data_IF_635120867871
#
_entry.id   IF_635120867871
#
_cell.length_a   1.000
_cell.length_b   1.000
_cell.length_c   1.000
_cell.angle_alpha   90.00
_cell.angle_beta   90.00
_cell.angle_gamma   90.00
#
_symmetry.space_group_name_H-M   'P 1'
#
loop_
_entity.id
_entity.type
_entity.pdbx_description
1 polymer ?
#
# COMPACT_ATOMS: atom_id res chain seq x y z
N UNK A 1 7.52 -17.87 18.42
CA UNK A 1 7.48 -17.51 17.31
C UNK A 1 5.68 -17.52 16.94
N UNK A 2 5.58 -16.32 16.70
CA UNK A 2 4.68 -15.46 16.64
C UNK A 2 4.08 -15.42 15.35
N UNK A 3 2.79 -15.76 14.32
CA UNK A 3 2.16 -15.98 13.44
C UNK A 3 0.89 -14.42 13.28
N UNK A 4 1.38 -13.47 12.78
CA UNK A 4 1.22 -12.45 11.97
C UNK A 4 0.25 -11.88 10.97
N UNK A 5 -0.82 -11.28 10.54
CA UNK A 5 -1.24 -11.23 9.21
C UNK A 5 -1.10 -9.96 8.83
N UNK A 6 -0.70 -9.96 7.23
CA UNK A 6 -0.25 -8.31 6.48
C UNK A 6 -1.60 -7.76 6.95
N UNK A 7 -1.65 -6.29 7.36
CA UNK A 7 -2.90 -5.54 7.83
C UNK A 7 -3.44 -5.57 6.07
N UNK A 8 -2.00 -5.29 5.29
CA UNK A 8 -2.53 -5.28 3.59
C UNK A 8 -3.12 -6.15 2.81
N UNK A 9 -2.56 -7.41 3.01
CA UNK A 9 -2.28 -8.54 2.04
C UNK A 9 -2.86 -9.57 2.55
N UNK A 10 -3.31 -9.66 4.21
CA UNK A 10 -3.49 -10.71 5.15
C UNK A 10 -2.87 -11.64 5.10
N UNK A 11 -2.02 -12.07 3.67
CA UNK A 11 -0.30 -12.93 4.05
C UNK A 11 -0.54 -13.25 5.18
N UNK A 12 -0.24 -14.15 6.09
CA UNK A 12 0.89 -14.68 6.80
C UNK A 12 2.03 -14.06 7.23
N UNK A 13 2.53 -13.83 7.96
CA UNK A 13 4.04 -13.12 8.66
C UNK A 13 4.70 -13.99 9.93
N UNK A 14 5.36 -14.69 9.32
CA UNK A 14 5.94 -15.45 10.42
C UNK A 14 7.26 -14.32 11.41
N UNK A 15 7.00 -14.29 12.78
CA UNK A 15 7.91 -13.36 13.09
C UNK A 15 8.82 -13.97 13.82
N UNK A 16 10.10 -14.21 13.89
CA UNK A 16 10.93 -14.83 14.69
C UNK A 16 12.25 -14.02 15.45
N UNK A 17 11.73 -13.92 16.17
CA UNK A 17 12.00 -12.61 17.52
C UNK A 17 13.65 -12.68 17.83
N UNK A 18 13.50 -14.44 17.97
CA UNK A 18 14.68 -14.82 18.64
C UNK A 18 15.93 -15.21 17.47
N UNK A 19 15.78 -14.84 16.70
CA UNK A 19 16.68 -15.22 15.21
C UNK A 19 16.63 -14.29 14.07
N UNK A 20 17.07 -12.72 14.75
CA UNK A 20 17.21 -11.41 13.92
C UNK A 20 17.88 -11.82 12.58
N UNK A 21 18.89 -11.99 12.73
CA UNK A 21 20.12 -12.39 11.40
C UNK A 21 19.76 -13.02 10.59
N UNK A 22 18.63 -14.03 10.62
CA UNK A 22 18.46 -14.81 9.29
C UNK A 22 16.38 -14.04 9.38
N UNK A 23 16.18 -13.26 10.07
CA UNK A 23 14.93 -12.50 9.11
C UNK A 23 14.98 -11.55 7.85
N UNK A 24 14.06 -12.52 7.08
CA UNK A 24 13.41 -11.88 5.51
C UNK A 24 13.34 -10.17 5.49
N UNK A 25 13.40 -10.02 6.58
CA UNK A 25 12.66 -8.50 6.96
C UNK A 25 13.86 -7.49 6.92
N UNK A 26 15.22 -7.91 7.14
CA UNK A 26 16.76 -7.24 7.34
C UNK A 26 16.71 -7.04 5.91
N UNK A 27 16.55 -7.78 4.39
CA UNK A 27 16.62 -7.17 3.32
C UNK A 27 15.91 -6.31 2.40
N UNK A 28 15.09 -5.84 3.46
CA UNK A 28 14.02 -5.10 2.41
C UNK A 28 14.46 -3.58 2.69
N UNK A 29 15.19 -2.87 1.13
CA UNK A 29 15.44 -1.99 1.36
C UNK A 29 14.13 -0.56 0.68
N UNK A 30 13.80 0.52 1.90
CA UNK A 30 13.00 1.30 1.41
C UNK A 30 13.10 2.44 1.55
N UNK A 31 13.10 3.49 0.45
CA UNK A 31 12.75 4.87 0.25
C UNK A 31 12.32 5.56 1.65
N UNK A 32 13.13 6.65 1.89
CA UNK A 32 12.60 7.84 3.30
C UNK A 32 11.03 8.32 3.27
N UNK A 33 10.74 8.70 2.01
CA UNK A 33 9.46 8.77 1.71
C UNK A 33 8.70 7.36 2.07
N UNK A 34 8.89 7.14 1.38
CA UNK A 34 8.23 5.29 2.09
C UNK A 34 7.42 5.47 3.03
N UNK A 35 9.08 5.27 3.72
CA UNK A 35 8.63 4.92 5.43
C UNK A 35 8.36 6.02 6.16
N UNK A 36 8.34 7.76 5.51
CA UNK A 36 7.22 8.73 5.83
C UNK A 36 5.68 8.25 5.44
N UNK A 37 5.74 8.05 4.40
CA UNK A 37 4.11 7.34 3.83
C UNK A 37 3.46 6.80 4.97
N UNK A 38 4.49 5.70 5.21
CA UNK A 38 4.07 4.27 6.05
C UNK A 38 3.51 5.38 7.33
N UNK A 39 4.51 5.44 8.19
CA UNK A 39 5.01 5.93 9.65
C UNK A 39 3.50 6.90 9.60
N UNK A 40 3.10 7.92 8.73
CA UNK A 40 2.22 9.18 8.93
C UNK A 40 1.26 9.45 8.01
N UNK A 41 0.89 8.75 7.41
CA UNK A 41 -0.26 8.19 6.28
C UNK A 41 -0.78 7.41 6.32
N UNK A 42 -0.56 6.06 7.02
CA UNK A 42 -0.98 5.22 7.28
C UNK A 42 -1.23 4.41 8.97
N UNK A 43 -2.57 3.60 8.78
CA UNK A 43 -2.64 3.11 10.14
C UNK A 43 -2.19 1.47 10.03
N UNK A 44 -1.43 1.04 8.71
CA UNK A 44 -1.28 -0.53 8.72
C UNK A 44 -0.10 -0.88 9.97
N UNK A 45 -0.41 -2.11 10.80
CA UNK A 45 0.29 -2.48 11.76
C UNK A 45 1.16 -3.46 11.33
N UNK A 46 1.24 -4.75 10.87
CA UNK A 46 2.03 -5.32 9.93
C UNK A 46 2.13 -5.96 8.55
N UNK A 47 3.27 -5.70 8.18
CA UNK A 47 3.44 -5.63 6.54
C UNK A 47 4.34 -6.55 6.47
N UNK A 48 3.92 -7.55 5.10
CA UNK A 48 4.86 -8.78 4.70
C UNK A 48 5.72 -7.93 3.61
N UNK A 49 7.05 -8.10 3.34
CA UNK A 49 7.84 -7.67 2.65
C UNK A 49 7.07 -7.48 0.92
N UNK A 50 6.43 -8.38 0.70
CA UNK A 50 5.94 -7.62 -0.62
C UNK A 50 4.87 -6.92 -0.98
N UNK A 51 4.09 -6.32 0.29
CA UNK A 51 3.82 -5.32 0.58
C UNK A 51 4.67 -4.00 0.71
N UNK A 52 5.27 -4.49 1.46
CA UNK A 52 6.33 -3.14 1.63
C UNK A 52 6.91 -2.41 0.39
N UNK A 53 7.38 -3.79 -0.24
CA UNK A 53 8.03 -3.81 -1.81
C UNK A 53 6.77 -2.56 -2.94
N UNK A 54 5.71 -3.68 -2.78
CA UNK A 54 4.79 -2.86 -3.67
C UNK A 54 4.70 -0.89 -3.11
N UNK A 55 4.41 -0.71 -1.39
CA UNK A 55 4.25 0.94 -1.30
C UNK A 55 5.49 1.75 -1.72
N UNK A 56 6.89 0.48 -1.69
CA UNK A 56 7.70 1.80 -2.52
C UNK A 56 8.09 1.67 -3.80
N UNK A 57 7.56 0.77 -4.44
CA UNK A 57 7.02 0.77 -5.99
C UNK A 57 5.76 1.95 -5.98
N UNK A 58 4.72 2.18 -5.38
CA UNK A 58 4.06 3.18 -5.70
C UNK A 58 4.74 4.99 -5.08
N UNK A 59 5.65 4.29 -4.00
CA UNK A 59 6.49 5.63 -3.57
C UNK A 59 6.84 6.87 -4.75
N UNK A 60 7.84 5.50 -5.76
CA UNK A 60 8.53 5.84 -6.71
C UNK A 60 7.84 6.60 -7.66
N UNK A 61 6.42 5.72 -8.41
CA UNK A 61 5.72 6.01 -9.45
C UNK A 61 5.30 7.53 -8.89
N UNK A 62 4.94 7.71 -7.56
CA UNK A 62 4.36 8.99 -6.87
C UNK A 62 5.15 10.67 -7.51
N UNK A 63 6.70 10.00 -7.23
CA UNK A 63 7.64 10.79 -6.96
C UNK A 63 7.76 11.47 -8.54
N UNK A 64 7.82 10.84 -9.56
CA UNK A 64 7.73 11.12 -10.99
C UNK A 64 6.56 11.28 -11.96
N UNK A 65 5.44 11.12 -11.05
CA UNK A 65 3.82 11.08 -11.82
C UNK A 65 2.97 11.87 -10.34
N UNK A 66 2.30 13.10 -11.42
CA UNK A 66 1.10 13.67 -10.87
C UNK A 66 0.07 13.05 -10.72
N UNK A 67 -1.04 12.90 -9.80
CA UNK A 67 -2.08 12.86 -9.76
C UNK A 67 -2.89 13.17 -10.96
N UNK A 68 -4.00 12.51 -11.42
CA UNK A 68 -4.38 12.88 -12.78
C UNK A 68 -6.02 13.71 -12.29
N UNK A 69 -5.80 14.95 -12.36
CA UNK A 69 -6.76 15.55 -12.25
C UNK A 69 -8.12 15.54 -13.21
N UNK A 70 -8.13 15.11 -14.09
CA UNK A 70 -9.38 15.28 -15.40
C UNK A 70 -9.35 13.61 -15.78
N UNK A 71 -10.37 12.84 -16.18
CA UNK A 71 -10.79 11.82 -16.24
C UNK A 71 -10.04 11.47 -17.78
N UNK A 72 -10.07 12.36 -18.42
CA UNK A 72 -8.76 11.93 -19.78
C UNK A 72 -7.25 12.28 -19.90
N UNK A 73 -6.70 12.54 -18.40
CA UNK A 73 -5.33 11.85 -17.93
C UNK A 73 -5.17 10.40 -16.58
N UNK A 74 -6.49 9.93 -16.71
CA UNK A 74 -6.66 8.66 -16.19
C UNK A 74 -6.55 7.62 -17.40
N UNK A 75 -5.26 6.59 -16.82
CA UNK A 75 -5.26 5.65 -17.77
C UNK A 75 -5.55 3.87 -17.55
N UNK A 76 -6.73 3.35 -17.90
CA UNK A 76 -7.13 1.85 -17.82
C UNK A 76 -5.55 0.82 -17.28
N UNK A 77 -5.64 0.20 -16.65
CA UNK A 77 -4.86 -0.75 -15.84
C UNK A 77 -3.88 0.07 -15.27
N UNK A 78 -3.63 1.26 -15.11
CA UNK A 78 -2.61 2.32 -14.59
C UNK A 78 -3.55 2.83 -13.27
N UNK A 79 -4.59 3.71 -13.15
CA UNK A 79 -5.12 4.64 -12.65
C UNK A 79 -6.61 3.93 -11.90
N UNK A 80 -7.27 3.01 -13.12
CA UNK A 80 -8.75 2.26 -12.79
C UNK A 80 -8.81 1.10 -13.83
N UNK A 81 -9.71 0.25 -13.60
CA UNK A 81 -10.06 -1.19 -14.27
C UNK A 81 -11.30 -0.83 -14.77
N UNK A 82 -12.77 -1.37 -15.51
CA UNK A 82 -13.85 -2.09 -15.70
C UNK A 82 -13.91 -3.29 -15.18
N UNK A 83 -14.91 -3.14 -14.10
CA UNK A 83 -15.50 -4.49 -13.70
C UNK A 83 -16.85 -4.28 -13.68
N UNK A 84 -17.69 -5.14 -13.98
CA UNK A 84 -19.35 -5.24 -14.44
C UNK A 84 -19.83 -3.51 -14.66
N UNK A 85 -18.90 -3.36 -15.75
CA UNK A 85 -19.71 -1.15 -15.60
C UNK A 85 -18.84 -0.22 -15.26
N UNK A 86 -18.41 -0.90 -14.21
CA UNK A 86 -18.14 0.31 -13.14
C UNK A 86 -16.23 0.67 -13.07
N UNK A 87 -15.76 1.70 -12.95
CA UNK A 87 -14.60 2.37 -12.55
C UNK A 87 -13.80 1.52 -11.19
N UNK A 88 -13.05 1.07 -11.30
CA UNK A 88 -12.62 0.67 -9.63
C UNK A 88 -11.16 0.95 -9.95
N UNK A 89 -10.77 2.01 -9.16
CA UNK A 89 -9.16 2.39 -8.96
C UNK A 89 -8.36 1.41 -8.10
N UNK A 90 -7.26 1.82 -8.69
CA UNK A 90 -5.92 0.62 -8.42
C UNK A 90 -5.66 1.52 -6.94
N UNK A 91 -4.85 0.55 -6.51
CA UNK A 91 -3.86 1.58 -5.53
C UNK A 91 -3.12 2.50 -5.63
N UNK A 92 -2.86 2.76 -6.81
CA UNK A 92 -1.97 3.88 -7.45
C UNK A 92 -2.58 4.79 -7.48
N UNK A 93 -3.84 5.18 -7.73
CA UNK A 93 -4.89 5.90 -7.93
C UNK A 93 -5.14 6.46 -6.64
N UNK A 94 -5.42 5.99 -5.74
CA UNK A 94 -5.40 6.10 -4.41
C UNK A 94 -4.30 6.56 -3.51
N UNK A 95 -3.26 6.12 -4.59
CA UNK A 95 -1.77 6.75 -3.92
C UNK A 95 -1.85 8.19 -4.04
N UNK A 96 -1.82 8.36 -5.43
CA UNK A 96 -1.25 9.51 -5.57
C UNK A 96 -2.75 11.17 -5.26
N UNK A 97 -3.78 10.18 -4.98
CA UNK A 97 -4.44 11.28 -4.45
C UNK A 97 -3.91 11.93 -3.46
N UNK A 98 -3.08 11.06 -2.28
CA UNK A 98 -2.85 11.75 -1.24
C UNK A 98 -3.21 11.88 0.01
N UNK A 99 -4.35 11.64 -0.15
CA UNK A 99 -5.32 10.90 1.29
C UNK A 99 -6.48 10.03 1.17
N UNK A 100 -7.00 9.39 2.35
CA UNK A 100 -7.53 8.73 2.87
C UNK A 100 -9.37 9.05 2.58
N UNK A 101 -10.04 8.43 1.65
CA UNK A 101 -11.34 9.25 2.03
C UNK A 101 -11.91 8.67 3.10
N UNK A 102 -11.67 7.26 3.77
CA UNK A 102 -12.41 6.52 5.07
C UNK A 102 -13.65 5.96 4.49
N UNK A 103 -13.71 5.70 3.30
CA UNK A 103 -14.85 4.81 2.75
C UNK A 103 -14.70 3.60 2.69
N UNK A 104 -13.85 3.26 2.61
CA UNK A 104 -13.23 1.18 3.25
C UNK A 104 -13.23 1.31 1.50
N UNK A 105 -12.31 1.48 0.99
CA UNK A 105 -12.39 1.09 -0.85
C UNK A 105 -11.37 -0.07 -0.80
N UNK A 106 -11.78 -1.00 -1.83
CA UNK A 106 -11.02 -2.12 -1.95
C UNK A 106 -9.60 -2.45 -2.13
N UNK A 107 -8.87 -0.98 -2.52
CA UNK A 107 -7.75 -0.89 -2.93
C UNK A 107 -7.19 0.73 -2.44
N UNK A 108 -7.37 0.17 -0.77
CA UNK A 108 -6.81 1.54 0.48
C UNK A 108 -5.50 1.24 0.60
N UNK A 109 -4.68 1.74 0.42
CA UNK A 109 -2.92 1.77 0.90
C UNK A 109 -2.92 2.34 2.29
N UNK A 110 -4.08 2.86 3.02
CA UNK A 110 -3.32 3.19 3.82
C UNK A 110 -4.24 2.79 5.31
N UNK A 111 -4.55 1.92 4.85
CA UNK A 111 -4.88 0.60 6.10
C UNK A 111 -6.09 1.08 7.00
N UNK A 112 -6.37 2.35 6.48
CA UNK A 112 -7.69 2.77 7.61
C UNK A 112 -9.15 2.23 7.38
N UNK A 113 -9.17 1.15 8.39
CA UNK A 113 -10.56 0.62 8.30
C UNK A 113 -11.78 0.73 9.45
N UNK A 114 -12.89 1.30 8.93
CA UNK A 114 -14.09 2.01 10.02
C UNK A 114 -13.73 0.77 11.28
N UNK A 115 -13.44 1.32 12.28
CA UNK A 115 -13.96 0.31 13.23
C UNK A 115 -15.06 0.42 13.57
N UNK A 116 -15.85 -0.66 13.39
CA UNK A 116 -17.66 -1.19 13.20
C UNK A 116 -17.53 -1.86 14.81
#
# INVERSE_FOLDING_TARGET
>A
MKTEKCTHCHKPIVCKVDDISNCDCQKVELLDETVQFLYEKTQHDCLCNDCLKKFDELTRFSLENKFPKRPTEMVEGLHFYMENGYFVFTELYHYLKGRCCKNGCRHCVYGIHKNS
#
